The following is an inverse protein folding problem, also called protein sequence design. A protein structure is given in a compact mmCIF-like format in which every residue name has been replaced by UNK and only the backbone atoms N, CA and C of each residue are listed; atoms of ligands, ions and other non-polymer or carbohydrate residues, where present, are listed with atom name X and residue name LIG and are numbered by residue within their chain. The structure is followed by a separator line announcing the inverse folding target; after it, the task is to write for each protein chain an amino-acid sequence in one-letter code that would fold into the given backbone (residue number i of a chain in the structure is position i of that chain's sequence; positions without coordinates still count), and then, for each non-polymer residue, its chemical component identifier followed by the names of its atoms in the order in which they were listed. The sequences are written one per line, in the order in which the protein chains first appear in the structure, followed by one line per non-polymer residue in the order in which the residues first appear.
data_IF_532599150123
#
_entry.id   IF_532599150123
#
_cell.length_a   1.000
_cell.length_b   1.000
_cell.length_c   1.000
_cell.angle_alpha   90.00
_cell.angle_beta   90.00
_cell.angle_gamma   90.00
#
_symmetry.space_group_name_H-M   'P 1'
#
loop_
_entity.id
_entity.type
_entity.pdbx_description
1 polymer ?
#
# COMPACT_ATOMS: atom_id res chain seq x y z
N UNK A 1 1.75 -1.54 -29.74
CA UNK A 1 1.78 -0.10 -29.03
C UNK A 1 3.00 -0.51 -27.96
N UNK A 2 4.17 0.86 -27.74
CA UNK A 2 4.87 0.38 -26.10
C UNK A 2 4.07 1.25 -25.73
N UNK A 3 3.58 1.09 -24.49
CA UNK A 3 3.18 2.42 -23.48
C UNK A 3 3.95 2.57 -23.20
N UNK A 4 4.74 4.15 -23.16
CA UNK A 4 5.53 5.07 -22.33
C UNK A 4 5.70 4.95 -20.57
N UNK A 5 6.79 5.10 -20.39
CA UNK A 5 7.36 4.59 -18.78
C UNK A 5 6.18 5.84 -17.92
N UNK A 6 5.91 6.32 -18.47
CA UNK A 6 4.82 7.36 -17.67
C UNK A 6 3.58 7.02 -17.29
N UNK A 7 2.94 6.11 -18.62
CA UNK A 7 1.59 5.12 -18.50
C UNK A 7 1.97 4.03 -17.47
N UNK A 8 2.93 3.54 -17.19
CA UNK A 8 3.30 2.67 -16.55
C UNK A 8 3.19 3.28 -14.83
N UNK A 9 4.24 4.33 -14.74
CA UNK A 9 4.29 4.60 -13.48
C UNK A 9 2.90 5.13 -13.13
N UNK A 10 1.78 5.60 -13.63
CA UNK A 10 0.42 6.06 -13.06
C UNK A 10 -0.26 4.81 -13.36
N UNK A 11 -0.37 3.91 -14.16
CA UNK A 11 -1.28 2.68 -14.38
C UNK A 11 -0.37 1.53 -12.91
N UNK A 12 0.93 1.81 -11.86
CA UNK A 12 1.22 1.30 -10.80
C UNK A 12 0.65 1.93 -9.74
N UNK A 13 0.34 3.65 -9.97
CA UNK A 13 0.03 4.20 -8.71
C UNK A 13 -1.62 4.15 -8.91
N UNK A 14 -2.07 4.13 -9.57
CA UNK A 14 -3.53 3.76 -9.69
C UNK A 14 -3.92 2.32 -9.05
N UNK A 15 -3.16 0.89 -9.68
CA UNK A 15 -3.64 0.03 -9.41
C UNK A 15 -3.32 -0.36 -7.80
N UNK A 16 -2.06 0.34 -7.07
CA UNK A 16 -1.77 0.30 -5.80
C UNK A 16 -2.81 0.98 -4.79
N UNK A 17 -3.65 2.37 -5.28
CA UNK A 17 -4.74 2.55 -4.94
C UNK A 17 -5.51 2.36 -4.84
N UNK A 18 -6.29 1.42 -5.82
CA UNK A 18 -7.21 0.43 -5.97
C UNK A 18 -7.28 -0.56 -4.84
N UNK A 19 -6.16 -1.70 -5.00
CA UNK A 19 -5.62 -2.42 -3.88
C UNK A 19 -6.01 -2.13 -2.39
N UNK A 20 -5.33 -0.36 -2.09
CA UNK A 20 -5.94 0.03 -0.54
C UNK A 20 -7.19 0.02 -0.53
N UNK A 21 -8.25 0.96 -2.01
CA UNK A 21 -9.53 0.25 -2.13
C UNK A 21 -10.32 -0.79 -1.55
N UNK A 22 -9.94 -2.15 -2.30
CA UNK A 22 -10.32 -3.19 -1.91
C UNK A 22 -10.21 -3.25 -0.44
N UNK A 23 -9.32 -3.20 -0.49
CA UNK A 23 -8.73 -3.58 1.66
C UNK A 23 -9.64 -2.98 2.43
N UNK A 24 -9.43 -1.68 1.77
CA UNK A 24 -10.73 -0.75 2.55
C UNK A 24 -11.65 -1.31 3.22
N UNK A 25 -12.35 -1.70 1.68
CA UNK A 25 -14.20 -2.28 1.71
C UNK A 25 -13.93 -3.37 2.37
N UNK A 26 -13.00 -4.31 1.90
CA UNK A 26 -13.28 -5.88 2.84
C UNK A 26 -13.19 -6.13 4.06
N UNK A 27 -12.28 -5.12 4.60
CA UNK A 27 -11.50 -5.24 5.85
C UNK A 27 -12.09 -4.12 7.08
N UNK A 28 -12.00 -2.91 6.59
CA UNK A 28 -12.64 -1.66 7.34
C UNK A 28 -14.11 -2.21 7.44
N UNK A 29 -14.99 -2.62 6.46
CA UNK A 29 -16.40 -3.22 6.90
C UNK A 29 -16.53 -4.71 7.95
N UNK A 30 -15.73 -5.46 7.38
CA UNK A 30 -15.49 -6.86 8.47
C UNK A 30 -15.21 -6.45 9.86
N UNK A 31 -13.89 -5.53 10.22
CA UNK A 31 -13.67 -5.32 11.22
C UNK A 31 -13.94 -5.12 12.03
N UNK A 32 -15.17 -3.20 11.13
CA UNK A 32 -15.92 -2.59 11.79
C UNK A 32 -17.25 -3.25 12.53
N UNK A 33 -17.57 -4.03 11.89
CA UNK A 33 -19.39 -4.76 12.14
C UNK A 33 -18.36 -5.51 13.64
N UNK A 34 -17.31 -5.78 14.25
CA UNK A 34 -16.75 -6.31 15.55
C UNK A 34 -16.46 -5.41 16.39
N UNK A 35 -17.90 -4.97 17.74
CA UNK A 35 -17.37 -4.35 18.89
C UNK A 35 -16.06 -4.42 19.77
N UNK A 36 -15.45 -5.55 19.48
CA UNK A 36 -14.60 -6.00 20.50
C UNK A 36 -13.28 -7.08 19.58
N UNK A 37 -12.16 -6.82 19.62
CA UNK A 37 -11.23 -7.10 18.95
C UNK A 37 -10.64 -8.64 18.82
N UNK A 38 -11.36 -8.69 20.40
CA UNK A 38 -11.14 -10.34 20.79
C UNK A 38 -12.29 -11.20 19.86
N UNK A 39 -13.12 -10.76 19.21
CA UNK A 39 -14.49 -11.57 18.53
C UNK A 39 -13.82 -11.53 16.28
N UNK A 40 -12.96 -10.42 16.65
CA UNK A 40 -12.47 -10.97 15.27
C UNK A 40 -12.12 -12.29 14.87
N UNK A 41 -12.43 -12.56 13.72
CA UNK A 41 -12.37 -13.89 12.86
C UNK A 41 -10.19 -13.92 13.17
N UNK A 42 -10.03 -14.91 13.48
CA UNK A 42 -8.22 -15.15 13.59
C UNK A 42 -7.35 -14.46 12.14
N UNK A 43 -7.65 -15.12 11.33
CA UNK A 43 -7.60 -15.08 9.61
C UNK A 43 -8.04 -13.23 8.95
N UNK A 44 -8.28 -12.86 10.16
CA UNK A 44 -8.64 -11.29 9.78
C UNK A 44 -7.74 -9.85 10.48
N UNK A 45 -7.35 -11.06 11.70
CA UNK A 45 -5.79 -10.50 12.17
C UNK A 45 -4.69 -10.44 11.39
N UNK A 46 -3.61 -8.92 11.37
CA UNK A 46 -2.36 -8.93 10.77
C UNK A 46 -1.70 -9.98 10.67
N UNK A 47 -1.84 -10.62 12.84
CA UNK A 47 -0.91 -11.41 13.06
C UNK A 47 -0.74 -12.34 12.54
N UNK A 48 -1.36 -12.86 11.76
CA UNK A 48 -1.73 -14.67 11.24
C UNK A 48 -1.11 -14.43 9.92
N UNK A 49 -0.94 -13.46 9.13
CA UNK A 49 -0.69 -13.52 7.93
C UNK A 49 -1.86 -13.82 6.88
N UNK A 50 -2.61 -14.41 7.05
CA UNK A 50 -3.53 -15.08 6.06
C UNK A 50 -4.34 -13.84 5.74
N UNK A 51 -4.96 -12.83 6.15
CA UNK A 51 -5.63 -11.73 5.67
C UNK A 51 -4.38 -11.17 4.76
N UNK A 52 -3.29 -10.58 5.18
CA UNK A 52 -1.89 -9.50 4.36
C UNK A 52 -2.08 -11.07 3.20
N UNK A 53 -1.63 -12.28 3.03
CA UNK A 53 -1.29 -12.90 1.84
C UNK A 53 -2.15 -12.82 1.03
N UNK A 54 -4.08 -13.21 1.50
CA UNK A 54 -4.77 -12.57 0.38
C UNK A 54 -4.61 -11.48 -0.28
N UNK A 55 -4.33 -10.17 0.73
CA UNK A 55 -4.31 -9.14 -0.19
C UNK A 55 -2.90 -8.85 -0.81
N UNK A 56 -2.07 -9.24 -0.85
CA UNK A 56 -0.45 -9.68 -1.36
C UNK A 56 -1.26 -10.15 -2.96
N UNK A 57 -1.79 -11.69 -2.54
CA UNK A 57 -1.97 -12.43 -3.81
C UNK A 57 -3.36 -11.71 -4.90
N UNK A 58 -4.61 -10.96 -4.59
CA UNK A 58 -5.06 -9.98 -4.94
C UNK A 58 -3.96 -8.69 -5.62
N UNK A 59 -3.03 -8.08 -5.19
CA UNK A 59 -2.29 -7.39 -5.65
C UNK A 59 -1.43 -7.71 -6.70
N UNK A 60 -0.51 -9.03 -6.59
CA UNK A 60 -0.21 -9.74 -7.64
C UNK A 60 -1.35 -9.89 -9.06
N UNK A 61 -2.03 -10.78 -8.47
CA UNK A 61 -3.10 -11.26 -9.97
C UNK A 61 -3.54 -9.74 -10.55
N UNK A 62 -3.87 -8.63 -9.72
CA UNK A 62 -4.32 -7.82 -10.63
C UNK A 62 -3.17 -6.99 -11.40
N UNK A 63 -1.91 -6.90 -11.06
CA UNK A 63 -0.78 -6.49 -11.42
C UNK A 63 0.13 -6.93 -12.55
N UNK A 64 -0.54 -8.80 -12.52
CA UNK A 64 -0.66 -9.70 -13.63
C UNK A 64 -1.19 -9.10 -14.95
N UNK A 65 -2.57 -8.87 -14.46
CA UNK A 65 -3.95 -8.71 -15.62
C UNK A 65 -3.57 -6.96 -16.14
N UNK A 66 -3.38 -6.03 -15.06
CA UNK A 66 -2.77 -5.56 -15.86
C UNK A 66 -1.73 -5.11 -16.64
N UNK A 67 -0.53 -6.12 -16.62
CA UNK A 67 0.77 -6.07 -16.89
C UNK A 67 0.49 -6.65 -18.56
N UNK A 68 -1.01 -7.98 -18.71
CA UNK A 68 -0.84 -8.53 -19.63
C UNK A 68 -1.81 -7.61 -20.88
N UNK A 69 -3.01 -6.70 -20.11
CA UNK A 69 -3.93 -5.99 -20.83
C UNK A 69 -3.29 -4.86 -21.45
N UNK A 70 -2.56 -4.12 -21.12
CA UNK A 70 -1.56 -3.03 -21.64
C UNK A 70 0.03 -3.11 -21.90
N UNK A 71 -0.13 -4.89 -21.92
CA UNK A 71 1.23 -5.09 -22.94
C UNK A 71 2.44 -4.27 -22.57
N UNK A 72 2.72 -4.06 -20.91
CA UNK A 72 3.63 -3.62 -20.13
C UNK A 72 5.00 -4.27 -20.25
N UNK A 73 5.63 -3.92 -19.84
CA UNK A 73 7.55 -4.48 -20.19
C UNK A 73 7.38 -4.74 -18.45
N UNK A 74 8.58 -5.97 -18.22
CA UNK A 74 8.71 -6.13 -16.68
C UNK A 74 9.24 -5.07 -15.91
N UNK A 75 9.72 -3.84 -16.01
CA UNK A 75 9.62 -2.91 -15.61
C UNK A 75 8.32 -2.06 -14.52
N UNK A 76 7.17 -2.51 -15.38
CA UNK A 76 5.93 -2.26 -14.40
C UNK A 76 6.17 -2.91 -13.39
N UNK A 77 6.78 -4.10 -12.71
CA UNK A 77 6.69 -4.40 -11.70
C UNK A 77 7.66 -3.81 -10.85
N UNK A 78 8.99 -3.18 -11.49
CA UNK A 78 9.54 -2.45 -10.17
C UNK A 78 9.02 -1.04 -9.96
N UNK A 79 7.87 -0.96 -10.51
CA UNK A 79 7.14 0.84 -10.05
C UNK A 79 6.29 0.30 -8.84
N UNK A 80 5.47 -1.01 -9.03
CA UNK A 80 4.76 -1.69 -7.91
C UNK A 80 5.60 -2.03 -6.77
N UNK A 81 6.55 -2.45 -6.77
CA UNK A 81 7.41 -3.03 -5.68
C UNK A 81 7.84 -1.48 -5.19
N UNK A 82 8.56 -0.46 -5.70
CA UNK A 82 8.50 0.62 -5.50
C UNK A 82 7.52 1.15 -4.36
N UNK A 83 6.18 1.10 -4.83
CA UNK A 83 4.97 1.89 -4.19
C UNK A 83 4.62 0.92 -3.12
N UNK A 84 4.92 -0.38 -3.23
CA UNK A 84 4.58 -1.07 -2.13
C UNK A 84 5.18 -1.58 -0.97
N UNK A 85 6.65 -0.77 -1.32
CA UNK A 85 7.60 -0.96 -0.26
C UNK A 85 7.44 0.63 0.42
N UNK A 86 7.29 1.68 -0.30
CA UNK A 86 7.13 2.86 -0.05
C UNK A 86 6.29 3.05 1.25
N UNK A 87 5.29 1.54 1.53
CA UNK A 87 4.04 1.93 2.38
C UNK A 87 2.48 2.62 1.71
N UNK A 88 2.44 2.74 0.04
CA UNK A 88 1.25 3.74 -0.73
C UNK A 88 0.09 2.71 -0.46
N UNK A 89 0.40 1.55 -0.54
CA UNK A 89 -0.91 0.71 -0.20
C UNK A 89 -1.44 0.75 1.04
N UNK A 90 -0.96 0.69 2.50
CA UNK A 90 -1.32 1.23 3.55
C UNK A 90 -1.95 2.83 3.84
N UNK A 91 -1.41 3.49 3.65
CA UNK A 91 -1.82 5.14 3.41
C UNK A 91 -3.35 5.44 2.51
N UNK A 92 -2.96 4.16 1.27
CA UNK A 92 -4.46 4.31 0.49
C UNK A 92 -5.37 4.08 1.34
N UNK A 93 -5.51 2.92 1.53
CA UNK A 93 -5.98 2.39 2.58
C UNK A 93 -7.11 3.14 3.58
N UNK A 94 -5.91 3.76 4.52
CA UNK A 94 -6.72 4.63 5.65
C UNK A 94 -7.06 6.05 5.02
N UNK A 95 -6.95 6.14 3.61
CA UNK A 95 -7.18 7.30 2.71
C UNK A 95 -8.74 6.58 2.59
N UNK A 96 -9.21 5.63 2.11
CA UNK A 96 -10.18 5.00 1.02
C UNK A 96 -11.36 5.26 2.39
N UNK A 97 -10.89 4.37 3.53
CA UNK A 97 -11.47 4.82 5.26
C UNK A 97 -12.28 6.13 5.21
N UNK A 98 -11.35 7.28 5.19
CA UNK A 98 -11.57 8.53 5.83
C UNK A 98 -12.59 9.12 4.24
N UNK A 99 -12.58 8.77 3.09
CA UNK A 99 -13.40 8.86 1.95
C UNK A 99 -14.68 8.66 2.11
N UNK A 100 -14.87 7.19 2.25
CA UNK A 100 -15.68 6.59 2.47
C UNK A 100 -16.54 6.75 3.77
N UNK A 101 -15.91 7.07 4.44
CA UNK A 101 -16.82 7.08 5.91
C UNK A 101 -16.75 5.80 6.60
N UNK A 102 -16.19 4.88 6.41
CA UNK A 102 -16.00 3.62 6.63
C UNK A 102 -16.02 3.29 8.19
N UNK A 103 -16.69 3.05 8.94
CA UNK A 103 -16.69 2.94 10.64
C UNK A 103 -15.35 2.24 10.82
N UNK A 104 -15.02 2.55 12.07
CA UNK A 104 -14.11 2.72 12.53
C UNK A 104 -14.14 1.51 13.68
N UNK A 105 -13.02 0.57 14.02
CA UNK A 105 -13.12 -0.17 15.36
C UNK A 105 -12.74 0.69 16.29
N UNK A 106 -13.36 0.25 17.67
CA UNK A 106 -13.39 1.07 18.83
C UNK A 106 -11.77 0.89 19.30
N UNK A 107 -10.74 0.23 18.96
CA UNK A 107 -9.57 0.70 19.00
C UNK A 107 -8.67 1.32 18.25
N UNK A 108 -9.35 1.99 17.32
CA UNK A 108 -8.78 2.91 16.35
C UNK A 108 -8.36 4.54 17.12
N UNK A 109 -7.52 5.22 17.66
CA UNK A 109 -7.90 6.63 17.78
C UNK A 109 -7.53 7.46 17.06
N UNK A 110 -8.34 8.62 16.87
CA UNK A 110 -7.82 9.60 15.59
C UNK A 110 -6.60 10.51 16.27
N UNK A 111 -5.35 10.74 15.98
CA UNK A 111 -4.80 11.56 15.80
C UNK A 111 -4.81 13.17 15.67
N UNK A 112 -4.46 13.96 16.65
CA UNK A 112 -4.90 15.33 16.33
C UNK A 112 -3.97 16.23 15.34
N UNK A 113 -3.28 15.73 14.65
CA UNK A 113 -2.28 15.99 13.23
C UNK A 113 -3.04 16.14 12.10
N UNK A 114 -2.74 17.03 11.73
CA UNK A 114 -2.89 17.03 9.78
C UNK A 114 -3.27 15.71 9.29
N UNK A 115 -2.58 14.87 9.59
CA UNK A 115 -2.64 13.35 9.61
C UNK A 115 -3.07 12.51 10.05
N UNK A 116 -4.33 13.09 10.49
CA UNK A 116 -5.36 12.36 11.85
C UNK A 116 -5.76 11.19 11.22
N UNK A 117 -6.10 11.17 10.01
CA UNK A 117 -7.02 9.70 9.48
C UNK A 117 -5.85 8.67 8.63
N UNK A 118 -4.24 8.93 9.55
CA UNK A 118 -3.80 7.84 9.73
C UNK A 118 -3.19 7.39 10.98
N UNK A 119 -3.13 6.41 11.51
CA UNK A 119 -2.66 5.66 12.88
C UNK A 119 -1.11 6.10 13.06
N UNK A 120 -1.10 6.67 14.37
CA UNK A 120 0.37 7.28 15.07
C UNK A 120 1.69 5.52 15.05
N UNK A 121 1.18 4.94 14.41
CA UNK A 121 1.89 3.35 14.34
C UNK A 121 1.07 2.72 13.58
N UNK A 122 2.17 2.06 13.09
CA UNK A 122 1.46 1.15 12.14
C UNK A 122 2.21 -0.62 11.75
N UNK A 123 1.32 -0.95 13.07
CA UNK A 123 2.25 -2.52 13.79
C UNK A 123 2.04 -3.78 12.70
N UNK A 124 1.18 -3.48 12.00
CA UNK A 124 1.03 -4.19 10.26
C UNK A 124 2.26 -4.11 9.54
N UNK A 125 3.08 -3.23 9.72
CA UNK A 125 3.94 -3.09 8.83
C UNK A 125 5.29 -3.86 9.10
N UNK A 126 5.50 -3.70 10.49
CA UNK A 126 6.34 -4.24 11.09
C UNK A 126 7.13 -5.80 10.54
N UNK A 127 5.88 -6.48 10.08
CA UNK A 127 6.22 -7.66 9.82
C UNK A 127 7.03 -7.61 8.30
N UNK A 128 6.83 -6.26 7.42
CA UNK A 128 7.29 -6.76 6.32
C UNK A 128 8.85 -6.17 6.38
N UNK A 129 8.82 -5.03 7.74
CA UNK A 129 10.06 -4.38 7.48
C UNK A 129 11.05 -5.06 8.87
N UNK A 130 10.77 -5.63 9.24
CA UNK A 130 11.59 -6.40 10.37
C UNK A 130 12.22 -5.06 11.20
N UNK A 131 11.70 -4.36 11.63
CA UNK A 131 12.43 -2.56 11.99
C UNK A 131 12.78 -3.14 13.43
N UNK A 132 12.45 -4.15 14.20
CA UNK A 132 13.08 -4.58 15.44
C UNK A 132 14.54 -4.91 15.34
N UNK A 133 15.19 -5.67 14.14
CA UNK A 133 16.12 -5.46 13.75
C UNK A 133 17.05 -4.53 13.63
N UNK A 134 16.43 -3.60 12.82
CA UNK A 134 17.60 -2.36 12.05
C UNK A 134 17.22 -1.18 13.03
N UNK A 135 16.28 -1.06 14.23
CA UNK A 135 16.08 0.30 14.92
C UNK A 135 15.54 -0.12 16.10
N UNK A 136 15.91 0.37 17.38
CA UNK A 136 15.41 0.28 18.26
C UNK A 136 13.74 1.08 18.56
N UNK A 137 13.16 1.07 17.43
CA UNK A 137 11.16 1.62 17.39
C UNK A 137 10.79 0.03 17.82
N UNK A 138 9.51 0.10 18.28
CA UNK A 138 8.64 -0.75 18.84
C UNK A 138 7.89 -0.77 17.26
N UNK A 139 7.80 0.27 16.51
CA UNK A 139 6.78 0.10 15.69
C UNK A 139 7.01 0.86 14.16
N UNK A 140 6.87 0.86 13.38
CA UNK A 140 6.57 1.53 12.04
C UNK A 140 5.69 2.72 12.62
N UNK A 141 6.28 3.92 12.72
CA UNK A 141 5.70 5.24 12.85
C UNK A 141 5.05 5.97 11.28
N UNK A 142 4.19 6.67 11.57
CA UNK A 142 3.34 7.55 10.49
C UNK A 142 4.36 8.18 10.02
N UNK A 143 5.05 8.78 10.26
CA UNK A 143 6.55 9.71 9.48
C UNK A 143 7.04 8.75 9.15
N UNK A 144 7.68 7.87 9.37
CA UNK A 144 8.78 6.77 8.80
C UNK A 144 7.43 6.49 7.39
N UNK A 145 6.10 6.12 7.57
CA UNK A 145 5.45 5.65 6.44
C UNK A 145 5.43 6.63 5.42
N UNK A 146 5.36 8.08 6.00
CA UNK A 146 5.08 9.10 4.82
C UNK A 146 6.76 9.90 4.27
N UNK A 147 7.69 9.24 5.34
CA UNK A 147 8.96 9.61 4.14
C UNK A 147 9.30 8.75 3.19
N UNK A 148 8.87 7.11 3.38
CA UNK A 148 8.85 5.95 2.74
C UNK A 148 8.01 6.48 1.80
N UNK A 149 6.58 7.02 1.54
CA UNK A 149 6.15 7.71 0.06
C UNK A 149 6.67 8.76 -0.33
N UNK A 150 7.43 9.19 0.22
CA UNK A 150 8.29 10.50 -0.30
C UNK A 150 9.43 10.28 -1.21
N UNK A 151 9.92 8.91 -0.72
CA UNK A 151 11.32 8.10 -1.04
C UNK A 151 10.34 7.36 -2.75
N UNK A 152 9.50 6.80 -2.26
CA UNK A 152 8.82 5.82 -3.63
C UNK A 152 8.12 7.02 -4.64
N UNK A 153 7.96 7.83 -4.19
CA UNK A 153 7.63 8.81 -5.16
C UNK A 153 8.89 9.33 -6.24
N UNK A 154 9.66 9.82 -5.27
CA UNK A 154 11.52 10.28 -5.77
C UNK A 154 11.99 8.76 -6.88
N UNK A 155 11.97 7.73 -6.08
CA UNK A 155 12.60 6.74 -7.23
C UNK A 155 11.52 6.09 -8.24
N UNK A 156 10.25 6.39 -8.48
CA UNK A 156 9.26 6.02 -9.44
C UNK A 156 9.55 7.16 -10.32
N UNK A 157 9.69 8.51 -10.42
CA UNK A 157 9.86 9.92 -10.99
C UNK A 157 11.48 8.97 -11.63
N UNK A 158 12.43 8.90 -11.15
CA UNK A 158 13.60 8.67 -11.70
C UNK A 158 13.58 8.02 -12.43
N UNK A 159 13.46 6.17 -11.98
CA UNK A 159 13.02 5.09 -12.94
C UNK A 159 12.26 5.53 -14.26
N UNK A 160 11.50 6.49 -14.12
CA UNK A 160 10.48 6.81 -14.99
C UNK A 160 11.46 7.67 -16.46
N UNK A 161 12.29 9.08 -15.75
CA UNK A 161 13.15 9.39 -16.77
C UNK A 161 14.27 8.61 -17.61
N UNK A 162 15.04 7.38 -16.05
CA UNK A 162 15.87 6.51 -16.58
C UNK A 162 15.52 6.27 -17.89
N UNK A 163 13.93 4.93 -17.79
CA UNK A 163 13.72 4.30 -18.97
C UNK A 163 12.85 5.47 -20.16
N UNK A 164 12.88 6.60 -20.02
CA UNK A 164 12.67 7.30 -20.99
C UNK A 164 13.42 8.13 -21.88
N UNK A 165 15.08 8.40 -20.97
CA UNK A 165 16.31 8.46 -21.63
C UNK A 165 16.82 7.17 -22.41
N UNK A 166 16.26 6.51 -21.70
CA UNK A 166 16.66 4.61 -22.45
C UNK A 166 16.03 4.35 -23.33
N UNK A 167 15.55 4.75 -24.35
CA UNK A 167 14.35 4.42 -25.05
C UNK A 167 14.47 5.56 -26.18
N UNK A 168 15.04 6.78 -25.83
CA UNK A 168 15.18 7.66 -26.94
C UNK A 168 16.76 7.54 -28.01
N UNK A 169 17.55 6.91 -27.49
CA UNK A 169 18.71 6.72 -27.14
C UNK A 169 18.90 5.34 -28.44
N UNK A 170 17.50 4.73 -28.79
CA UNK A 170 17.43 3.33 -29.21
C UNK A 170 16.74 3.75 -30.82
#
# INVERSE_FOLDING_TARGET
MSFRPVSMFLISLGNTLLIGLIDAIIKGNIVASYKDWAKVPWYFKDQNYVYPGLIFVIFLLSALAVRKVFNFSRHYFLFLFIWAVGGLESVSYWLWIKILKIPQGPWWEPGTSVFSWYPKEAPWLDIFFHLKAVSNAEHVTREAVLTGIVGAIVLNVLLTIVLTVKRTRK
#
